data_IF_835994533814
#
_entry.id   IF_835994533814
#
_cell.length_a   1.000
_cell.length_b   1.000
_cell.length_c   1.000
_cell.angle_alpha   90.00
_cell.angle_beta   90.00
_cell.angle_gamma   90.00
#
_symmetry.space_group_name_H-M   'P 1'
#
loop_
_entity.id
_entity.type
_entity.pdbx_description
1 polymer ?
#
# COMPACT_ATOMS: atom_id res chain seq x y z
N UNK A 1 -28.91 43.66 -36.04
CA UNK A 1 -29.97 42.47 -35.52
C UNK A 1 -29.34 41.55 -35.02
N UNK A 2 -28.27 41.20 -33.87
CA UNK A 2 -27.84 40.11 -33.43
C UNK A 2 -29.08 39.03 -33.41
N UNK A 3 -28.64 38.02 -33.74
CA UNK A 3 -30.01 36.72 -33.30
C UNK A 3 -29.19 36.18 -32.33
N UNK A 4 -30.28 36.07 -31.52
CA UNK A 4 -29.89 35.19 -30.15
C UNK A 4 -29.92 33.96 -30.21
N UNK A 5 -28.65 32.73 -29.63
CA UNK A 5 -28.44 31.50 -29.98
C UNK A 5 -29.87 30.84 -29.16
N UNK A 6 -30.54 29.73 -30.05
CA UNK A 6 -31.05 29.06 -29.18
C UNK A 6 -31.36 28.47 -27.45
N UNK A 7 -31.65 28.92 -26.54
CA UNK A 7 -31.63 27.83 -25.30
C UNK A 7 -31.84 26.76 -25.57
N UNK A 8 -30.98 25.82 -25.16
CA UNK A 8 -30.88 24.42 -25.44
C UNK A 8 -31.91 24.50 -23.60
N UNK A 9 -33.20 23.51 -23.91
CA UNK A 9 -33.63 22.98 -22.64
C UNK A 9 -32.50 22.23 -21.45
N UNK A 10 -32.62 22.66 -20.32
CA UNK A 10 -31.68 21.96 -19.48
C UNK A 10 -32.49 20.36 -19.38
N UNK A 11 -31.82 19.29 -19.99
CA UNK A 11 -32.65 17.93 -19.87
C UNK A 11 -32.54 17.63 -18.46
N UNK A 12 -33.81 16.72 -17.52
CA UNK A 12 -33.38 16.38 -16.44
C UNK A 12 -32.50 15.54 -16.27
N UNK A 13 -31.64 15.41 -16.24
CA UNK A 13 -30.14 14.45 -16.34
C UNK A 13 -28.91 15.12 -16.29
N UNK A 14 -29.11 16.20 -16.15
CA UNK A 14 -28.01 17.09 -15.82
C UNK A 14 -27.36 17.91 -14.43
N UNK A 15 -28.52 17.69 -13.71
CA UNK A 15 -28.30 17.99 -12.37
C UNK A 15 -27.75 16.37 -11.67
N UNK A 16 -28.50 15.80 -11.69
CA UNK A 16 -27.86 14.00 -11.21
C UNK A 16 -26.46 13.86 -11.47
N UNK A 17 -26.20 14.45 -12.63
CA UNK A 17 -24.49 13.94 -13.10
C UNK A 17 -23.80 14.79 -12.22
N UNK A 18 -24.11 15.89 -12.40
CA UNK A 18 -23.26 16.86 -11.40
C UNK A 18 -22.69 16.24 -9.95
N UNK A 19 -23.86 16.35 -9.60
CA UNK A 19 -24.03 15.55 -7.92
C UNK A 19 -23.70 14.19 -7.90
N UNK A 20 -23.53 13.69 -8.83
CA UNK A 20 -22.51 12.36 -8.92
C UNK A 20 -21.66 12.54 -8.80
N UNK A 21 -20.65 13.53 -9.69
CA UNK A 21 -19.52 13.62 -10.23
C UNK A 21 -18.93 14.14 -8.45
N UNK A 22 -19.64 15.08 -7.49
CA UNK A 22 -19.12 15.87 -6.83
C UNK A 22 -18.87 14.42 -5.61
N UNK A 23 -19.91 13.47 -5.68
CA UNK A 23 -19.70 12.94 -4.41
C UNK A 23 -18.55 11.69 -4.71
N UNK A 24 -18.47 11.17 -6.28
CA UNK A 24 -17.15 10.58 -6.57
C UNK A 24 -15.66 11.28 -6.17
N UNK A 25 -15.82 12.91 -6.30
CA UNK A 25 -14.47 13.05 -6.11
C UNK A 25 -14.45 13.24 -4.50
N UNK A 26 -15.58 13.59 -3.87
CA UNK A 26 -15.44 13.52 -2.87
C UNK A 26 -15.39 12.12 -1.93
N UNK A 27 -15.90 10.88 -2.07
CA UNK A 27 -15.48 9.62 -1.84
C UNK A 27 -14.13 9.36 -2.04
N UNK A 28 -13.43 9.65 -2.97
CA UNK A 28 -12.05 9.82 -3.80
C UNK A 28 -10.81 10.35 -2.78
N UNK A 29 -11.38 11.61 -2.30
CA UNK A 29 -10.51 12.17 -0.73
C UNK A 29 -10.29 11.96 -0.19
N UNK A 30 -11.93 11.15 0.48
CA UNK A 30 -11.60 10.52 1.94
C UNK A 30 -11.35 9.11 1.97
N UNK A 31 -11.15 8.60 0.72
CA UNK A 31 -10.33 7.69 0.41
C UNK A 31 -8.67 7.18 0.84
N UNK A 32 -8.47 8.95 0.28
CA UNK A 32 -6.94 8.94 0.18
C UNK A 32 -6.32 9.61 1.53
N UNK A 33 -7.63 9.94 2.69
CA UNK A 33 -7.22 10.48 3.45
C UNK A 33 -7.27 9.21 4.90
N UNK A 34 -7.76 8.11 4.44
CA UNK A 34 -7.71 6.81 4.95
C UNK A 34 -9.30 7.28 5.70
N UNK A 35 -10.44 8.44 5.07
CA UNK A 35 -11.91 7.84 6.08
C UNK A 35 -12.55 7.34 5.28
N UNK A 36 -12.22 6.04 5.40
CA UNK A 36 -12.91 4.74 4.46
C UNK A 36 -14.78 5.03 5.08
N UNK A 37 -15.14 5.39 6.27
CA UNK A 37 -16.54 5.19 6.29
C UNK A 37 -16.79 6.66 5.30
N UNK A 38 -17.14 7.69 5.88
CA UNK A 38 -17.20 8.67 4.73
C UNK A 38 -17.03 8.46 3.45
N UNK A 39 -16.26 7.88 2.77
CA UNK A 39 -16.11 7.10 1.77
C UNK A 39 -17.06 6.24 1.09
N UNK A 40 -17.58 5.46 1.97
CA UNK A 40 -18.60 4.46 1.86
C UNK A 40 -19.79 4.95 1.98
N UNK A 41 -20.15 5.95 2.82
CA UNK A 41 -21.07 7.14 2.85
C UNK A 41 -21.75 7.77 1.55
N UNK A 42 -20.54 8.00 0.83
CA UNK A 42 -20.36 8.99 -0.76
C UNK A 42 -21.27 8.04 -1.53
N UNK A 43 -20.31 6.74 -1.27
CA UNK A 43 -20.81 5.84 -2.66
C UNK A 43 -22.27 5.31 -2.07
N UNK A 44 -22.48 4.87 -1.36
CA UNK A 44 -23.75 4.49 -0.83
C UNK A 44 -25.18 5.40 -1.24
N UNK A 45 -24.62 7.18 -1.01
CA UNK A 45 -25.82 8.17 -1.95
C UNK A 45 -25.52 7.91 -3.43
N UNK A 46 -24.26 7.25 -4.30
CA UNK A 46 -23.98 7.45 -5.26
C UNK A 46 -25.04 6.26 -5.77
N UNK A 47 -25.19 5.09 -5.23
CA UNK A 47 -25.74 3.68 -5.16
C UNK A 47 -27.47 4.37 -5.34
N UNK A 48 -28.19 4.80 -4.66
CA UNK A 48 -29.46 5.35 -4.21
C UNK A 48 -29.79 6.43 -5.49
N UNK A 49 -28.96 7.28 -6.30
CA UNK A 49 -28.79 7.87 -7.61
C UNK A 49 -28.66 6.97 -8.67
N UNK A 50 -27.50 6.21 -8.58
CA UNK A 50 -27.53 5.44 -9.69
C UNK A 50 -26.86 4.46 -9.58
N UNK A 51 -27.26 3.28 -9.47
CA UNK A 51 -26.86 1.93 -8.53
C UNK A 51 -25.96 1.32 -9.76
N UNK A 52 -25.98 1.62 -10.94
CA UNK A 52 -25.06 0.96 -12.11
C UNK A 52 -24.10 1.69 -12.26
N UNK A 53 -24.38 3.10 -12.10
CA UNK A 53 -23.23 3.79 -11.92
C UNK A 53 -21.72 3.71 -10.64
N UNK A 54 -22.48 3.24 -9.59
CA UNK A 54 -21.79 2.61 -7.95
C UNK A 54 -21.46 1.28 -8.56
N UNK A 55 -21.41 0.40 -9.25
CA UNK A 55 -21.45 -0.88 -10.11
C UNK A 55 -19.73 -0.70 -10.46
N UNK A 56 -19.47 0.18 -11.56
CA UNK A 56 -18.73 0.77 -11.89
C UNK A 56 -17.63 1.18 -11.20
N UNK A 57 -18.17 1.85 -9.80
CA UNK A 57 -16.89 2.19 -8.53
C UNK A 57 -16.58 1.03 -7.84
N UNK A 58 -17.02 -0.25 -8.22
CA UNK A 58 -16.43 -1.27 -7.57
C UNK A 58 -14.94 -2.01 -6.86
N UNK A 59 -14.12 -0.95 -7.57
CA UNK A 59 -12.56 -0.89 -6.65
C UNK A 59 -12.63 0.31 -5.87
N UNK A 60 -13.06 1.43 -6.09
CA UNK A 60 -13.28 2.87 -5.10
C UNK A 60 -14.11 1.84 -3.88
N UNK A 61 -15.11 1.28 -4.27
CA UNK A 61 -15.95 0.69 -2.83
C UNK A 61 -14.91 -0.37 -1.85
N UNK A 62 -14.25 -0.75 -2.77
CA UNK A 62 -13.66 -2.25 -2.04
C UNK A 62 -12.28 -1.60 -1.13
N UNK A 63 -11.79 -0.46 -1.32
CA UNK A 63 -10.45 -0.14 -1.06
C UNK A 63 -11.16 0.74 0.36
N UNK A 64 -12.22 1.29 -0.24
CA UNK A 64 -12.98 1.96 1.39
C UNK A 64 -13.63 1.06 2.40
N UNK A 65 -14.47 -0.29 1.89
CA UNK A 65 -14.29 -1.57 2.62
C UNK A 65 -12.94 -1.99 3.32
N UNK A 66 -12.32 -1.89 2.57
CA UNK A 66 -10.59 -2.62 3.26
C UNK A 66 -10.05 -0.95 4.49
N UNK A 67 -10.58 -0.10 4.12
CA UNK A 67 -10.07 0.95 5.53
C UNK A 67 -11.03 0.95 6.73
N UNK A 68 -12.36 0.51 6.68
CA UNK A 68 -13.26 -0.16 7.47
C UNK A 68 -13.08 -1.22 8.26
N UNK A 69 -12.03 -2.04 7.66
CA UNK A 69 -11.88 -3.74 8.35
C UNK A 69 -12.89 -4.51 8.06
N UNK A 70 -13.01 -4.86 6.53
CA UNK A 70 -14.16 -5.46 5.87
C UNK A 70 -12.59 -5.65 4.29
N UNK A 71 -11.62 -6.48 4.89
CA UNK A 71 -10.68 -6.45 3.90
C UNK A 71 -11.09 -7.62 2.78
N UNK A 72 -11.41 -8.42 3.59
CA UNK A 72 -11.97 -10.01 2.57
C UNK A 72 -13.08 -9.23 1.46
N UNK A 73 -13.98 -8.96 2.27
CA UNK A 73 -14.88 -8.27 1.32
C UNK A 73 -14.45 -7.52 0.08
N UNK A 74 -13.87 -6.03 0.60
CA UNK A 74 -12.88 -5.61 -0.19
C UNK A 74 -12.02 -6.48 -1.38
N UNK A 75 -11.47 -7.22 -1.50
CA UNK A 75 -10.36 -8.19 -1.94
C UNK A 75 -11.28 -8.88 -3.13
N UNK A 76 -12.40 -9.11 -2.26
CA UNK A 76 -13.36 -10.17 -3.44
C UNK A 76 -13.85 -9.35 -4.21
N UNK A 77 -14.58 -8.18 -3.64
CA UNK A 77 -15.07 -7.54 -4.88
C UNK A 77 -14.12 -6.56 -6.05
N UNK A 78 -12.94 -6.43 -5.25
CA UNK A 78 -11.83 -6.00 -6.75
C UNK A 78 -11.62 -6.86 -7.44
N UNK A 79 -11.17 -8.27 -7.12
CA UNK A 79 -10.99 -9.54 -8.01
C UNK A 79 -12.20 -9.62 -8.84
N UNK A 80 -13.38 -9.63 -8.46
CA UNK A 80 -14.26 -10.00 -9.13
C UNK A 80 -14.56 -8.91 -10.49
N UNK A 81 -14.65 -7.79 -10.02
CA UNK A 81 -14.59 -6.34 -10.87
C UNK A 81 -13.70 -6.82 -12.42
N UNK A 82 -12.37 -7.15 -11.63
CA UNK A 82 -11.15 -7.26 -12.90
C UNK A 82 -11.51 -8.30 -13.69
N UNK A 83 -11.97 -9.39 -13.02
CA UNK A 83 -12.23 -11.01 -14.04
C UNK A 83 -13.38 -10.45 -15.26
N UNK A 84 -14.61 -10.40 -14.35
CA UNK A 84 -15.94 -9.28 -14.98
C UNK A 84 -15.72 -8.22 -16.16
N UNK A 85 -14.95 -7.17 -15.98
CA UNK A 85 -15.60 -5.69 -16.60
C UNK A 85 -13.86 -5.67 -17.26
N UNK A 86 -12.81 -6.50 -17.20
CA UNK A 86 -11.58 -6.56 -18.09
C UNK A 86 -11.43 -8.04 -18.27
N UNK A 87 -11.94 -8.86 -18.49
CA UNK A 87 -11.59 -9.98 -18.87
C UNK A 87 -9.92 -10.50 -18.00
N UNK A 88 -10.07 -10.38 -16.66
CA UNK A 88 -8.42 -10.63 -16.28
C UNK A 88 -8.65 -11.71 -15.59
N UNK A 89 -7.36 -12.70 -15.85
CA UNK A 89 -7.26 -13.94 -15.49
C UNK A 89 -7.29 -13.85 -14.03
N UNK A 90 -8.13 -14.84 -13.03
CA UNK A 90 -8.25 -14.88 -11.87
C UNK A 90 -7.28 -14.73 -10.78
N UNK A 91 -6.53 -15.63 -11.14
CA UNK A 91 -5.12 -15.31 -10.56
C UNK A 91 -4.28 -13.78 -10.09
N UNK A 92 -4.62 -13.30 -11.79
CA UNK A 92 -3.84 -12.11 -11.39
C UNK A 92 -4.69 -11.08 -11.24
N UNK A 93 -6.31 -10.94 -11.04
CA UNK A 93 -6.84 -10.05 -10.44
C UNK A 93 -6.86 -10.45 -8.69
N UNK A 94 -6.87 -11.48 -8.23
CA UNK A 94 -6.43 -11.70 -7.33
C UNK A 94 -5.38 -10.66 -6.47
N UNK A 95 -4.14 -11.14 -7.27
CA UNK A 95 -2.91 -10.31 -6.88
C UNK A 95 -2.74 -8.92 -6.94
N UNK A 96 -3.77 -8.58 -7.92
CA UNK A 96 -4.10 -6.88 -7.81
C UNK A 96 -4.85 -6.51 -6.74
N UNK A 97 -5.76 -7.21 -6.44
CA UNK A 97 -6.40 -7.16 -5.17
C UNK A 97 -5.75 -6.88 -4.22
N UNK A 98 -4.83 -7.98 -3.78
CA UNK A 98 -3.91 -8.49 -2.79
C UNK A 98 -2.71 -7.23 -2.48
N UNK A 99 -2.48 -6.68 -4.00
CA UNK A 99 -1.25 -5.49 -3.99
C UNK A 99 -2.62 -4.21 -3.55
N UNK A 100 -3.66 -3.95 -3.39
CA UNK A 100 -4.20 -2.65 -3.42
C UNK A 100 -4.63 -2.69 -1.41
N UNK A 101 -5.06 -4.39 -1.10
CA UNK A 101 -5.02 -4.64 -0.02
C UNK A 101 -3.65 -3.94 0.92
N UNK A 102 -2.76 -4.14 0.62
CA UNK A 102 -1.82 -4.01 1.43
C UNK A 102 -1.35 -2.61 1.70
N UNK A 103 -2.19 -1.49 1.09
CA UNK A 103 -1.95 -0.30 0.56
C UNK A 103 -3.54 0.14 2.34
N UNK A 104 -4.68 -0.60 1.67
CA UNK A 104 -6.07 -0.21 2.39
C UNK A 104 -6.26 -0.92 3.28
N UNK A 105 -6.16 -2.27 3.26
CA UNK A 105 -6.71 -3.22 4.48
C UNK A 105 -6.44 -2.49 5.98
N UNK A 106 -6.63 -2.63 6.63
CA UNK A 106 -6.99 -1.83 8.78
C UNK A 106 -7.64 -3.24 9.31
N UNK A 107 -6.62 -3.58 10.50
CA UNK A 107 -7.17 -4.68 11.43
C UNK A 107 -8.39 -5.30 11.24
N UNK A 108 -9.97 -5.87 11.93
CA UNK A 108 -10.86 -6.71 11.42
C UNK A 108 -10.38 -7.71 11.16
N UNK A 109 -11.09 -8.47 9.35
CA UNK A 109 -11.22 -9.28 9.23
C UNK A 109 -9.48 -9.79 8.16
N UNK A 110 -8.73 -8.79 8.23
CA UNK A 110 -7.19 -9.07 7.69
C UNK A 110 -6.53 -9.88 7.78
N UNK A 111 -6.06 -10.84 7.29
CA UNK A 111 -5.20 -12.11 7.38
C UNK A 111 -4.09 -12.10 7.86
N UNK A 112 -3.34 -12.66 8.45
CA UNK A 112 -2.08 -12.76 8.81
C UNK A 112 -0.92 -12.21 7.29
N UNK A 113 -1.46 -13.12 5.82
CA UNK A 113 -0.88 -12.46 4.89
C UNK A 113 -1.08 -10.69 4.80
N UNK A 114 -2.13 -10.55 4.76
CA UNK A 114 -2.59 -9.02 4.88
C UNK A 114 -2.03 -8.33 5.98
N UNK A 115 -1.72 -8.92 6.59
CA UNK A 115 -1.05 -7.76 7.68
C UNK A 115 0.42 -8.36 7.67
N UNK A 116 0.95 -8.79 6.92
CA UNK A 116 2.55 -8.97 6.89
C UNK A 116 2.64 -8.14 5.10
N UNK A 117 1.85 -7.58 4.14
CA UNK A 117 2.09 -7.44 2.88
C UNK A 117 1.98 -6.07 3.72
N UNK A 118 0.87 -5.40 3.91
CA UNK A 118 1.09 -4.57 4.66
C UNK A 118 2.16 -3.93 5.22
N UNK A 119 3.07 -4.92 6.01
CA UNK A 119 4.03 -4.51 6.69
C UNK A 119 4.84 -3.82 5.68
N UNK A 120 5.24 -4.86 4.63
CA UNK A 120 6.43 -4.78 3.89
C UNK A 120 5.48 -2.65 2.82
N UNK A 121 4.02 -3.08 2.49
CA UNK A 121 4.32 -1.62 1.99
C UNK A 121 4.71 -0.41 3.53
N UNK A 122 4.07 -0.53 4.26
CA UNK A 122 4.70 0.64 5.24
C UNK A 122 5.84 0.70 5.54
N UNK A 123 7.07 0.06 5.14
CA UNK A 123 8.42 0.06 5.44
C UNK A 123 8.75 0.44 4.15
N UNK A 124 8.31 0.20 3.06
CA UNK A 124 8.41 0.52 1.72
C UNK A 124 8.19 1.97 1.19
N UNK A 125 7.10 2.26 1.57
CA UNK A 125 6.55 3.92 1.89
C UNK A 125 7.64 4.64 2.05
N UNK A 126 8.11 4.25 3.77
CA UNK A 126 8.70 4.94 5.16
C UNK A 126 10.24 4.76 4.38
N UNK A 127 10.70 3.95 3.43
CA UNK A 127 12.13 4.26 2.71
C UNK A 127 12.21 4.98 1.78
N UNK A 128 10.62 4.77 0.45
CA UNK A 128 11.27 5.86 -0.58
C UNK A 128 10.42 7.04 -0.86
N UNK A 129 8.84 6.78 -0.46
CA UNK A 129 7.69 7.41 -0.94
C UNK A 129 7.04 8.83 0.63
N UNK A 130 7.03 8.45 1.40
CA UNK A 130 6.88 9.45 2.37
C UNK A 130 7.50 9.30 3.53
N UNK A 131 8.32 10.00 4.38
CA UNK A 131 8.92 10.34 5.27
C UNK A 131 7.97 10.27 6.57
N UNK A 132 8.51 8.57 7.34
CA UNK A 132 7.49 8.11 8.69
C UNK A 132 8.50 8.26 9.52
N UNK A 133 7.91 8.52 11.27
CA UNK A 133 8.46 8.56 12.16
C UNK A 133 8.93 7.40 12.41
N UNK A 134 10.29 6.98 13.42
CA UNK A 134 10.76 5.85 13.92
C UNK A 134 9.87 4.86 14.57
N UNK A 135 8.85 5.38 15.62
CA UNK A 135 7.75 4.29 15.72
C UNK A 135 6.66 3.72 14.65
N UNK A 136 6.87 4.43 13.30
CA UNK A 136 5.85 3.63 12.36
C UNK A 136 6.83 2.57 11.79
N UNK A 137 8.02 2.97 11.04
CA UNK A 137 8.95 2.00 11.06
C UNK A 137 9.07 0.95 12.25
N UNK A 138 9.14 1.41 13.10
CA UNK A 138 8.99 -0.38 14.57
C UNK A 138 8.40 -0.81 14.19
N UNK A 139 6.60 -0.34 14.83
CA UNK A 139 5.36 -0.82 14.43
C UNK A 139 5.19 -1.81 12.88
N UNK A 140 5.84 -1.68 11.74
CA UNK A 140 5.61 -2.29 10.26
C UNK A 140 6.63 -3.45 10.59
N UNK A 141 7.96 -2.95 11.32
CA UNK A 141 9.22 -4.02 11.37
C UNK A 141 8.95 -5.08 12.25
N UNK A 142 8.04 -4.97 13.67
CA UNK A 142 7.77 -6.02 14.12
C UNK A 142 6.78 -7.11 13.95
N UNK A 143 5.33 -6.29 13.39
CA UNK A 143 4.76 -7.33 12.61
C UNK A 143 5.25 -8.05 11.56
N UNK A 144 6.43 -7.58 10.52
CA UNK A 144 6.94 -8.58 9.28
C UNK A 144 7.95 -9.11 10.49
N UNK A 145 8.57 -9.03 11.44
CA UNK A 145 9.04 -10.20 12.37
C UNK A 145 8.48 -10.76 12.93
N UNK A 146 7.13 -10.95 13.13
CA UNK A 146 6.29 -12.14 13.45
C UNK A 146 5.39 -12.92 12.87
N UNK A 147 5.37 -12.26 11.44
CA UNK A 147 4.70 -12.96 10.34
C UNK A 147 5.19 -13.70 9.34
N UNK A 148 6.16 -13.28 8.83
CA UNK A 148 7.28 -13.58 8.37
C UNK A 148 7.72 -15.49 8.29
N UNK A 149 7.88 -16.15 9.85
CA UNK A 149 8.23 -17.63 9.35
C UNK A 149 6.45 -18.20 9.42
N UNK A 150 5.35 -17.81 9.74
CA UNK A 150 4.04 -18.19 9.94
C UNK A 150 3.67 -18.04 8.27
N UNK A 151 3.22 -17.00 7.63
CA UNK A 151 2.83 -16.39 6.55
C UNK A 151 3.77 -17.53 4.97
N UNK A 152 3.29 -18.18 4.25
CA UNK A 152 3.99 -19.07 3.07
C UNK A 152 3.52 -18.74 1.89
N UNK A 153 4.56 -18.36 0.59
CA UNK A 153 3.98 -18.20 -0.54
C UNK A 153 3.30 -18.91 -1.12
N UNK A 154 2.51 -19.04 -1.43
CA UNK A 154 1.15 -19.29 -2.04
C UNK A 154 1.13 -19.69 -3.84
N UNK A 155 2.41 -19.57 -4.24
CA UNK A 155 3.12 -20.36 -5.40
C UNK A 155 4.02 -19.83 -5.80
N UNK A 156 4.64 -20.15 -7.11
CA UNK A 156 6.22 -20.08 -7.11
C UNK A 156 5.97 -18.56 -7.65
N UNK A 157 4.91 -17.36 -8.21
CA UNK A 157 5.11 -16.11 -8.85
C UNK A 157 5.06 -15.11 -7.40
N UNK A 158 4.45 -16.09 -6.25
CA UNK A 158 4.52 -15.26 -5.04
C UNK A 158 5.86 -14.19 -4.20
N UNK A 159 6.10 -13.86 -5.76
CA UNK A 159 7.71 -12.91 -5.17
C UNK A 159 7.23 -11.71 -3.83
N UNK A 160 6.48 -11.40 -3.34
CA UNK A 160 6.15 -10.57 -2.21
C UNK A 160 5.93 -11.44 -1.01
N UNK A 161 6.00 -12.51 -0.88
CA UNK A 161 6.28 -13.71 0.48
C UNK A 161 7.77 -14.02 0.31
N UNK A 162 7.63 -14.58 -1.02
CA UNK A 162 9.32 -15.08 -0.67
C UNK A 162 10.07 -14.12 -1.09
N UNK A 163 10.30 -13.14 -1.63
CA UNK A 163 11.72 -12.04 -1.71
C UNK A 163 11.47 -10.69 -0.92
N UNK A 164 10.63 -10.60 -0.47
CA UNK A 164 10.68 -9.10 0.30
C UNK A 164 11.40 -9.48 2.14
N UNK A 165 11.30 -10.66 2.46
CA UNK A 165 12.05 -10.22 3.67
C UNK A 165 13.47 -10.09 3.32
N UNK A 166 14.05 -10.77 2.08
CA UNK A 166 15.08 -10.47 1.90
C UNK A 166 16.12 -9.13 1.18
N UNK A 167 14.52 -8.12 1.22
CA UNK A 167 15.28 -6.87 0.75
C UNK A 167 14.87 -6.19 2.23
N UNK A 168 14.27 -6.32 3.31
CA UNK A 168 14.45 -5.94 4.57
C UNK A 168 15.51 -5.15 4.98
N UNK A 169 16.70 -5.88 4.77
CA UNK A 169 18.02 -5.25 5.47
C UNK A 169 17.94 -3.63 5.03
N UNK A 170 17.69 -3.56 3.60
CA UNK A 170 17.86 -2.38 2.34
C UNK A 170 16.45 -1.50 3.06
N UNK A 171 15.52 -2.39 2.71
CA UNK A 171 14.19 -1.02 2.96
C UNK A 171 13.73 -1.01 4.34
N UNK A 172 13.86 -1.29 5.42
CA UNK A 172 14.12 -1.11 7.08
C UNK A 172 14.68 -0.70 7.58
N UNK A 173 16.16 -0.83 7.17
CA UNK A 173 16.96 0.14 7.25
C UNK A 173 16.91 1.89 6.35
N UNK A 174 16.35 1.70 5.39
CA UNK A 174 16.38 3.67 5.03
C UNK A 174 15.33 3.50 5.21
N UNK A 175 13.90 3.16 5.74
CA UNK A 175 12.27 3.58 6.71
C UNK A 175 12.95 4.32 7.38
N UNK A 176 13.81 3.60 8.96
CA UNK A 176 14.74 4.26 10.09
C UNK A 176 16.19 5.38 9.91
N UNK A 177 16.68 4.92 8.81
CA UNK A 177 17.77 5.82 8.50
C UNK A 177 16.77 7.50 7.42
N UNK A 178 16.06 7.61 7.05
CA UNK A 178 15.45 8.26 7.04
C UNK A 178 14.45 9.52 8.06
N UNK A 179 13.74 8.35 8.81
CA UNK A 179 13.62 8.74 10.28
C UNK A 179 14.62 9.53 11.00
N UNK A 180 15.47 9.13 10.77
CA UNK A 180 16.81 10.12 11.63
C UNK A 180 17.18 8.66 12.82
N UNK A 181 17.00 8.03 12.89
CA UNK A 181 17.42 6.96 13.51
C UNK A 181 18.49 5.80 12.92
N UNK A 182 19.66 6.11 12.69
CA UNK A 182 20.55 5.44 12.56
C UNK A 182 21.23 4.30 13.03
N UNK A 183 21.41 4.51 14.43
CA UNK A 183 21.41 3.03 15.12
C UNK A 183 20.89 1.80 15.13
N UNK A 184 19.55 2.26 15.04
CA UNK A 184 18.55 1.19 14.59
C UNK A 184 18.66 0.87 13.49
N UNK A 185 18.94 1.45 12.04
CA UNK A 185 19.01 1.19 11.03
C UNK A 185 20.28 0.06 11.03
N UNK A 186 21.67 0.57 11.11
CA UNK A 186 22.52 0.11 11.15
C UNK A 186 22.04 -1.93 12.10
N UNK A 187 21.05 -1.75 13.14
CA UNK A 187 21.09 -2.86 13.51
C UNK A 187 20.09 -3.63 12.44
N UNK A 188 18.63 -2.84 11.90
CA UNK A 188 18.04 -4.04 11.28
C UNK A 188 18.95 -4.18 10.03
N UNK A 189 19.97 -3.50 9.06
CA UNK A 189 20.57 -3.90 7.70
C UNK A 189 21.89 -5.01 7.82
N UNK A 190 22.27 -5.20 9.78
CA UNK A 190 22.80 -5.87 9.75
C UNK A 190 22.54 -7.78 9.99
N UNK A 191 20.73 -7.37 10.81
CA UNK A 191 20.44 -8.59 11.16
C UNK A 191 19.80 -9.27 9.80
N UNK A 192 19.05 -8.35 8.53
CA UNK A 192 18.20 -8.98 7.78
C UNK A 192 19.49 -8.96 6.12
N UNK A 193 20.77 -8.70 6.52
CA UNK A 193 21.54 -8.71 5.53
C UNK A 193 22.09 -10.14 5.22
N UNK A 194 21.96 -10.23 3.51
CA UNK A 194 22.11 -11.87 3.05
C UNK A 194 22.80 -12.05 3.84
N UNK A 195 23.52 -13.94 3.72
CA UNK A 195 24.81 -14.72 4.67
C UNK A 195 25.43 -14.06 3.59
N UNK A 196 26.92 -14.42 4.58
CA UNK A 196 27.93 -14.50 4.15
C UNK A 196 28.84 -15.34 3.94
N UNK A 197 28.23 -16.48 4.26
CA UNK A 197 29.09 -17.64 4.54
C UNK A 197 29.80 -18.28 4.17
N UNK A 198 30.54 -17.77 2.93
CA UNK A 198 31.49 -17.83 1.62
C UNK A 198 33.04 -16.89 3.07
N UNK A 199 32.13 -15.82 3.54
CA UNK A 199 33.86 -15.11 4.34
C UNK A 199 33.88 -15.66 5.71
N UNK A 200 34.78 -16.00 5.90
CA UNK A 200 35.38 -17.27 6.93
C UNK A 200 35.55 -16.00 8.03
N UNK A 201 35.96 -15.06 7.54
CA UNK A 201 36.89 -14.29 8.72
C UNK A 201 35.90 -13.07 9.24
N UNK A 202 35.39 -12.86 10.55
CA UNK A 202 34.27 -12.07 11.13
C UNK A 202 34.81 -10.98 10.86
N UNK A 203 36.08 -10.20 11.08
CA UNK A 203 36.26 -8.64 11.00
C UNK A 203 36.44 -8.19 9.30
N UNK A 204 36.04 -9.12 8.07
CA UNK A 204 35.63 -8.74 7.02
C UNK A 204 34.39 -8.86 6.71
N UNK A 205 33.61 -10.04 7.64
CA UNK A 205 31.88 -10.28 7.47
C UNK A 205 31.59 -8.52 7.90
N UNK A 206 32.03 -7.91 8.90
CA UNK A 206 31.06 -7.13 9.66
C UNK A 206 32.16 -5.85 8.69
N UNK A 207 33.17 -5.56 7.94
CA UNK A 207 33.31 -4.52 7.42
C UNK A 207 32.66 -4.35 6.18
N UNK A 208 32.27 -5.96 5.35
CA UNK A 208 31.68 -5.74 4.19
C UNK A 208 30.21 -5.14 4.45
N UNK A 209 29.26 -5.60 5.43
CA UNK A 209 28.20 -5.51 5.88
C UNK A 209 28.34 -3.88 6.39
N UNK A 210 29.02 -3.11 6.97
CA UNK A 210 29.22 -1.78 7.07
C UNK A 210 29.62 -0.88 6.17
N UNK A 211 30.14 -1.25 5.33
CA UNK A 211 30.56 -0.28 3.98
C UNK A 211 29.68 -0.90 3.30
N UNK A 212 28.45 -1.52 2.82
CA UNK A 212 27.58 -1.78 2.22
C UNK A 212 26.68 -0.66 3.29
N UNK A 213 26.17 -1.03 4.13
CA UNK A 213 25.05 0.11 4.63
C UNK A 213 25.65 1.58 4.48
N UNK A 214 27.34 2.30 4.75
CA UNK A 214 27.36 2.99 4.72
C UNK A 214 27.57 3.70 3.12
N UNK A 215 27.28 2.72 1.93
CA UNK A 215 27.36 3.34 0.68
C UNK A 215 25.38 3.37 0.77
N UNK A 216 24.54 2.13 0.86
CA UNK A 216 23.43 2.13 0.68
C UNK A 216 22.24 3.00 1.67
N UNK A 217 22.53 2.90 2.71
CA UNK A 217 22.05 3.78 3.35
C UNK A 217 22.12 5.82 3.68
N UNK A 218 21.97 6.03 2.56
CA UNK A 218 22.41 7.57 1.98
C UNK A 218 22.20 8.29 3.41
N UNK A 219 21.15 8.07 4.53
CA UNK A 219 20.47 9.12 5.58
C UNK A 219 21.39 9.01 6.57
N UNK A 220 22.12 8.17 6.65
CA UNK A 220 23.12 7.41 8.00
C UNK A 220 24.79 7.59 7.57
N UNK A 221 25.11 7.31 6.49
CA UNK A 221 26.14 7.29 5.99
C UNK A 221 27.65 8.48 6.32
N UNK A 222 28.51 8.67 5.92
CA UNK A 222 29.44 9.58 6.25
C UNK A 222 29.03 10.63 5.90
N UNK A 223 28.37 10.83 4.35
CA UNK A 223 27.77 12.05 3.67
C UNK A 223 26.63 12.94 4.20
N UNK A 224 25.90 12.09 5.41
CA UNK A 224 25.06 12.74 5.78
C UNK A 224 25.53 13.61 6.83
N UNK A 225 27.03 13.40 7.15
CA UNK A 225 27.01 14.21 8.57
C UNK A 225 27.61 15.48 8.11
N UNK A 226 27.41 15.68 6.97
CA UNK A 226 28.06 17.08 6.49
C UNK A 226 27.32 18.10 5.85
N UNK A 227 27.49 19.24 6.52
CA UNK A 227 26.49 20.67 6.27
C UNK A 227 26.31 21.06 5.10
#
# INVERSE_FOLDING_TARGET
MQATPPDQPAGPYAPQTAEIGELVASATRKMNFDDGKGCLADLDKIHAIDAKYDARLAVTRGMCEMLTGRCQEGKQRIARWYQEETNMHPERATATAESLASMRCREGDSTDRDRLLRAYFDLFDGAYMNKKTVANCKAALDVARALIPKVKPQGPEDSQIRDSPRALFHTAATCFGRAGDCKTALAVYREFYPSLDTVKDQATRDKIIQDSFDSSIIHCGPKAKSP
#
